data_IF_943616978474
#
_entry.id   IF_943616978474
#
_cell.length_a   1.000
_cell.length_b   1.000
_cell.length_c   1.000
_cell.angle_alpha   90.00
_cell.angle_beta   90.00
_cell.angle_gamma   90.00
#
_symmetry.space_group_name_H-M   'P 1'
#
loop_
_entity.id
_entity.type
_entity.pdbx_description
1 polymer ?
#
# COMPACT_ATOMS: atom_id res chain seq x y z
N UNK A 1 -2.48 26.56 0.73
CA UNK A 1 -3.68 27.16 -0.39
C UNK A 1 -4.69 27.73 0.03
N UNK A 2 -5.74 27.43 0.79
CA UNK A 2 -6.77 28.32 1.11
C UNK A 2 -6.72 28.74 2.72
N UNK A 3 -5.49 28.75 3.12
CA UNK A 3 -5.34 29.11 4.47
C UNK A 3 -6.49 28.58 5.61
N UNK A 4 -7.57 27.54 5.15
CA UNK A 4 -8.30 27.06 5.86
C UNK A 4 -7.87 25.65 6.39
N UNK A 5 -8.51 25.44 7.68
CA UNK A 5 -7.93 24.24 8.08
C UNK A 5 -9.54 23.59 8.77
N UNK A 6 -9.62 21.97 8.31
CA UNK A 6 -10.86 21.58 8.64
C UNK A 6 -10.30 20.23 8.94
N UNK A 7 -11.38 19.51 9.46
CA UNK A 7 -10.88 18.15 9.48
C UNK A 7 -12.54 17.25 9.55
N UNK A 8 -12.77 16.34 9.41
CA UNK A 8 -13.61 14.96 9.41
C UNK A 8 -13.68 14.95 10.62
N UNK A 9 -12.86 14.91 11.89
CA UNK A 9 -13.53 15.26 13.41
C UNK A 9 -13.92 16.20 14.11
N UNK A 10 -13.83 17.74 13.36
CA UNK A 10 -13.84 18.71 13.57
C UNK A 10 -15.49 18.94 14.72
N UNK A 11 -16.40 18.22 14.09
CA UNK A 11 -17.95 18.66 14.75
C UNK A 11 -17.61 17.88 16.19
N UNK A 12 -17.53 16.54 16.07
CA UNK A 12 -17.52 15.50 17.30
C UNK A 12 -16.46 15.78 18.19
N UNK A 13 -15.23 16.63 17.52
CA UNK A 13 -14.25 17.02 18.75
C UNK A 13 -15.16 17.99 20.06
N UNK A 14 -15.40 19.47 18.99
CA UNK A 14 -16.64 20.08 19.81
C UNK A 14 -17.22 19.45 20.91
N UNK A 15 -17.91 18.61 20.11
CA UNK A 15 -19.20 18.15 21.04
C UNK A 15 -18.69 16.61 22.21
N UNK A 16 -17.47 16.40 21.54
CA UNK A 16 -16.91 15.18 22.83
C UNK A 16 -17.66 13.63 22.56
N UNK A 17 -17.70 13.39 21.16
CA UNK A 17 -18.04 12.52 20.48
C UNK A 17 -17.70 11.90 19.65
N UNK A 18 -16.60 11.86 19.72
CA UNK A 18 -15.50 11.70 18.47
C UNK A 18 -15.53 9.82 18.45
N UNK A 19 -15.79 9.28 17.53
CA UNK A 19 -15.09 7.75 16.96
C UNK A 19 -14.09 7.50 17.36
N UNK A 20 -13.75 6.07 17.66
CA UNK A 20 -11.79 5.57 17.41
C UNK A 20 -12.29 5.32 15.79
N UNK A 21 -10.83 5.82 15.12
CA UNK A 21 -11.16 5.63 13.92
C UNK A 21 -9.69 4.46 13.66
N UNK A 22 -10.13 3.60 13.03
CA UNK A 22 -8.73 3.04 12.24
C UNK A 22 -9.06 3.27 10.62
N UNK A 23 -8.17 3.84 9.75
CA UNK A 23 -7.75 4.02 8.55
C UNK A 23 -6.84 2.80 8.29
N UNK A 24 -7.02 1.68 7.57
CA UNK A 24 -6.62 1.32 6.38
C UNK A 24 -6.45 1.19 5.03
N UNK A 25 -5.43 1.31 4.51
CA UNK A 25 -5.37 1.71 2.98
C UNK A 25 -4.37 0.49 2.60
N UNK A 26 -4.55 -0.34 1.11
CA UNK A 26 -3.47 -1.15 0.40
C UNK A 26 -2.53 -0.13 -0.25
N UNK A 27 -1.49 -1.30 -1.02
CA UNK A 27 -0.23 -0.19 -1.79
C UNK A 27 -1.47 0.60 -2.82
N UNK A 28 -2.06 0.28 -3.27
CA UNK A 28 -2.79 0.37 -4.46
C UNK A 28 -3.47 1.92 -4.35
N UNK A 29 -4.34 2.39 -2.79
CA UNK A 29 -4.43 3.82 -2.38
C UNK A 29 -3.55 4.32 -2.53
N UNK A 30 -2.27 4.50 -2.51
CA UNK A 30 -1.18 5.37 -2.71
C UNK A 30 -0.76 5.77 -4.42
N UNK A 31 -0.44 4.13 -5.30
CA UNK A 31 -0.55 4.83 -6.79
C UNK A 31 -1.86 5.14 -7.45
N UNK A 32 -2.70 4.74 -6.50
CA UNK A 32 -4.02 5.28 -7.61
C UNK A 32 -4.82 6.17 -7.08
N UNK A 33 -4.78 6.87 -6.02
CA UNK A 33 -5.77 7.52 -5.15
C UNK A 33 -4.98 8.50 -3.71
N UNK A 34 -3.67 8.63 -4.30
CA UNK A 34 -3.19 9.94 -3.40
C UNK A 34 -3.25 9.33 -1.74
N UNK A 35 -3.17 8.17 -1.98
CA UNK A 35 -3.02 7.76 -0.31
C UNK A 35 -2.44 8.49 0.75
N UNK A 36 -1.32 8.55 0.52
CA UNK A 36 -0.48 9.65 1.11
C UNK A 36 -1.13 10.97 2.07
N UNK A 37 -2.34 11.24 1.19
CA UNK A 37 -2.58 12.77 1.70
C UNK A 37 -3.68 12.53 2.82
N UNK A 38 -3.55 11.02 3.29
CA UNK A 38 -4.56 10.60 4.36
C UNK A 38 -2.94 11.06 5.76
N UNK A 39 -2.59 11.38 5.23
CA UNK A 39 -1.01 11.29 6.19
C UNK A 39 -0.22 12.51 6.34
N UNK A 40 -0.21 13.43 5.26
CA UNK A 40 0.40 14.12 4.62
C UNK A 40 -0.37 15.67 4.94
N UNK A 41 0.14 16.66 4.67
CA UNK A 41 -0.09 18.33 4.27
C UNK A 41 -0.24 18.59 3.01
N UNK A 42 -1.26 19.57 2.11
CA UNK A 42 -1.54 19.98 1.09
C UNK A 42 -0.21 20.17 0.60
N UNK A 43 1.11 20.18 0.91
CA UNK A 43 2.61 19.96 0.11
C UNK A 43 3.65 19.30 0.55
N UNK A 44 2.78 17.74 0.96
CA UNK A 44 3.47 16.66 1.39
C UNK A 44 4.87 16.46 2.28
N UNK A 45 3.90 17.56 3.27
CA UNK A 45 4.69 17.29 4.99
C UNK A 45 4.25 16.06 5.59
N UNK A 46 4.91 15.26 6.66
CA UNK A 46 4.08 14.67 7.58
C UNK A 46 2.94 15.05 8.33
N UNK A 47 1.72 14.92 8.40
CA UNK A 47 1.17 15.15 9.52
C UNK A 47 1.44 14.63 10.92
N UNK A 48 1.36 14.80 11.78
CA UNK A 48 1.75 14.77 13.73
C UNK A 48 0.14 13.41 13.61
N UNK A 49 0.00 12.37 14.45
CA UNK A 49 -0.99 11.34 15.00
C UNK A 49 -1.58 12.33 15.34
N UNK A 50 -3.15 11.65 14.94
CA UNK A 50 -4.21 12.39 15.81
C UNK A 50 -4.94 11.55 16.88
N UNK A 51 -5.03 11.87 18.13
CA UNK A 51 -5.87 11.16 19.06
C UNK A 51 -7.05 11.11 18.41
N UNK A 52 -7.18 9.37 18.81
CA UNK A 52 -8.32 8.67 18.66
C UNK A 52 -8.38 7.81 17.30
N UNK A 53 -7.24 8.48 15.96
CA UNK A 53 -7.36 8.08 15.11
C UNK A 53 -5.76 6.88 14.89
N UNK A 54 -5.91 5.72 13.78
CA UNK A 54 -4.85 5.39 13.32
C UNK A 54 -5.14 4.97 12.29
N UNK A 55 -4.23 4.91 11.34
CA UNK A 55 -3.57 4.83 9.83
C UNK A 55 -2.37 4.13 9.71
N UNK A 56 -3.07 3.27 8.76
CA UNK A 56 -2.12 1.80 8.38
C UNK A 56 -2.21 1.58 7.02
N UNK A 57 -0.71 1.71 6.47
CA UNK A 57 -0.63 1.28 5.46
C UNK A 57 -0.11 -0.20 5.15
N UNK A 58 -1.02 -1.21 4.61
CA UNK A 58 -1.02 -2.76 4.19
C UNK A 58 -0.17 -2.72 3.28
N UNK A 59 0.84 -3.16 3.34
CA UNK A 59 1.83 -2.94 1.82
C UNK A 59 1.83 -4.45 1.23
N UNK A 60 1.78 -4.38 0.17
CA UNK A 60 1.51 -5.04 -1.12
C UNK A 60 0.06 -5.31 -1.89
N UNK A 61 -0.53 -5.66 -1.45
CA UNK A 61 -2.11 -5.46 -2.01
C UNK A 61 -2.39 -4.80 -2.66
N UNK A 62 -3.30 -5.25 -3.99
CA UNK A 62 -4.13 -4.19 -4.60
C UNK A 62 -4.95 -3.76 -3.95
N UNK A 63 -6.16 -2.91 -4.88
CA UNK A 63 -7.25 -2.41 -4.46
C UNK A 63 -8.33 -3.54 -4.31
N UNK A 64 -8.46 -5.15 -3.42
CA UNK A 64 -8.87 -6.01 -4.09
C UNK A 64 -10.06 -6.00 -2.78
N UNK A 65 -11.08 -6.68 -3.46
CA UNK A 65 -12.18 -7.18 -2.61
C UNK A 65 -12.50 -8.46 -1.59
N UNK A 66 -10.90 -8.68 -1.60
CA UNK A 66 -10.61 -9.47 -0.44
C UNK A 66 -10.37 -10.83 -0.87
N UNK A 67 -10.23 -11.15 -2.47
CA UNK A 67 -10.61 -11.91 -3.16
C UNK A 67 -9.03 -12.48 -4.02
N UNK A 68 -8.34 -13.31 -3.86
CA UNK A 68 -7.35 -13.26 -4.70
C UNK A 68 -7.96 -13.47 -6.15
N UNK A 69 -6.43 -12.65 -6.74
CA UNK A 69 -7.06 -12.57 -8.46
C UNK A 69 -6.03 -12.67 -9.25
N UNK A 70 -5.69 -14.26 -9.62
CA UNK A 70 -4.59 -14.37 -11.00
C UNK A 70 -4.89 -14.20 -12.55
N UNK A 71 -4.00 -13.88 -13.25
CA UNK A 71 -3.77 -13.23 -14.54
C UNK A 71 -3.77 -12.40 -15.04
N UNK A 72 -3.26 -11.73 -16.32
CA UNK A 72 -3.09 -10.98 -16.71
C UNK A 72 -4.69 -9.73 -17.41
N UNK A 73 -5.40 -10.26 -17.74
CA UNK A 73 -6.82 -9.80 -17.95
C UNK A 73 -6.14 -8.63 -18.77
N UNK A 74 -6.82 -7.27 -18.62
CA UNK A 74 -6.55 -6.19 -19.58
C UNK A 74 -4.92 -5.92 -18.85
N UNK A 75 -4.21 -6.14 -17.87
CA UNK A 75 -3.13 -5.66 -17.44
C UNK A 75 -2.02 -6.08 -18.39
N UNK A 76 -0.91 -5.54 -17.91
CA UNK A 76 0.21 -5.32 -18.59
C UNK A 76 1.09 -7.18 -17.98
N UNK A 77 1.39 -6.79 -16.95
CA UNK A 77 1.84 -7.85 -15.85
C UNK A 77 0.55 -8.57 -15.46
N UNK A 78 0.92 -10.11 -14.35
CA UNK A 78 -0.15 -10.43 -14.25
C UNK A 78 -0.42 -10.00 -12.51
N UNK A 79 -2.01 -9.52 -12.45
CA UNK A 79 -2.75 -9.53 -11.35
C UNK A 79 -1.65 -9.60 -9.98
N UNK A 80 -1.53 -8.69 -9.12
CA UNK A 80 -1.54 -9.08 -7.72
C UNK A 80 -2.51 -10.22 -7.33
N UNK A 81 -2.38 -11.04 -6.46
CA UNK A 81 -3.09 -12.21 -6.27
C UNK A 81 -2.95 -11.92 -4.52
N UNK A 82 -1.97 -10.71 -3.95
CA UNK A 82 -2.35 -10.42 -2.29
C UNK A 82 -3.83 -9.80 -2.33
N UNK A 83 -4.32 -10.24 -0.51
CA UNK A 83 -5.52 -9.93 0.35
C UNK A 83 -4.89 -9.25 1.16
N UNK A 84 -5.31 -8.41 1.73
CA UNK A 84 -5.42 -7.10 3.04
C UNK A 84 -5.97 -7.98 4.16
N UNK A 85 -6.87 -9.06 3.91
CA UNK A 85 -7.83 -9.62 4.87
C UNK A 85 -6.79 -10.09 6.21
N UNK A 86 -5.41 -10.73 6.51
CA UNK A 86 -5.65 -11.04 7.64
C UNK A 86 -4.80 -9.72 8.94
N UNK A 87 -4.51 -8.38 7.77
CA UNK A 87 -4.09 -7.47 8.52
C UNK A 87 -5.21 -6.68 9.10
N UNK A 88 -6.39 -6.69 7.86
CA UNK A 88 -7.80 -6.33 8.27
C UNK A 88 -8.88 -6.66 9.82
N UNK A 89 -8.02 -7.92 9.81
CA UNK A 89 -8.64 -9.01 10.71
C UNK A 89 -7.81 -8.75 12.05
N UNK A 90 -6.57 -8.39 12.29
CA UNK A 90 -5.91 -8.23 13.26
C UNK A 90 -6.51 -6.64 13.68
N UNK A 91 -6.33 -5.54 12.94
CA UNK A 91 -6.61 -3.94 12.94
C UNK A 91 -8.13 -4.26 13.77
N UNK A 92 -8.62 -4.82 13.11
CA UNK A 92 -10.98 -4.79 13.96
C UNK A 92 -10.63 -5.16 15.12
N UNK A 93 -9.90 -6.42 15.42
CA UNK A 93 -9.64 -6.77 16.97
C UNK A 93 -8.97 -5.44 17.89
N UNK A 94 -8.32 -5.10 17.15
CA UNK A 94 -7.35 -3.77 18.24
C UNK A 94 -8.55 -2.77 18.28
N UNK A 95 -9.31 -2.22 16.98
CA UNK A 95 -10.41 -1.45 17.34
C UNK A 95 -11.24 -1.71 18.51
N UNK A 96 -11.88 -3.06 18.32
CA UNK A 96 -12.94 -3.97 19.29
C UNK A 96 -11.75 -4.11 20.93
N UNK A 97 -10.70 -3.91 20.79
CA UNK A 97 -10.28 -3.75 22.01
C UNK A 97 -10.12 -2.55 22.16
N UNK A 98 -9.36 -1.98 21.60
CA UNK A 98 -9.54 -0.21 21.71
C UNK A 98 -10.96 0.56 22.63
N UNK A 99 -12.27 -0.21 21.73
CA UNK A 99 -13.06 0.69 22.16
C UNK A 99 -14.12 0.16 23.26
N UNK A 100 -13.47 -1.10 23.58
CA UNK A 100 -14.25 -2.24 24.77
C UNK A 100 -13.72 -1.82 25.98
N UNK A 101 -12.57 -1.75 26.11
CA UNK A 101 -11.62 -1.90 27.01
C UNK A 101 -10.38 -0.94 27.23
N UNK A 102 -10.25 -0.47 26.26
CA UNK A 102 -9.47 1.04 26.35
C UNK A 102 -7.77 0.21 25.78
N UNK A 103 -7.67 -0.67 25.41
CA UNK A 103 -6.37 -1.12 24.74
C UNK A 103 -5.94 -0.57 23.72
N UNK A 104 -4.86 0.44 23.75
CA UNK A 104 -4.46 0.92 22.26
C UNK A 104 -3.87 -0.10 21.07
N UNK A 105 -4.46 0.23 19.87
CA UNK A 105 -3.59 -0.28 18.85
C UNK A 105 -2.58 0.25 18.54
N UNK A 106 -1.44 -0.99 17.69
CA UNK A 106 -0.43 -0.42 17.55
C UNK A 106 -0.22 1.14 16.77
N UNK A 107 0.75 1.67 17.37
CA UNK A 107 0.88 3.11 16.48
C UNK A 107 0.61 2.86 14.86
N UNK A 108 0.56 4.03 14.17
CA UNK A 108 0.20 4.54 13.23
C UNK A 108 1.33 4.36 12.06
N UNK A 109 1.30 3.01 11.22
CA UNK A 109 2.45 2.51 10.26
C UNK A 109 2.26 3.15 8.78
N UNK A 110 2.89 4.17 8.79
CA UNK A 110 2.51 4.92 7.43
C UNK A 110 3.72 4.81 6.97
N UNK A 111 4.13 4.93 5.28
CA UNK A 111 5.18 5.68 4.58
C UNK A 111 5.76 7.12 5.02
N UNK A 112 6.47 7.59 5.16
CA UNK A 112 6.96 8.79 5.69
C UNK A 112 8.26 9.59 4.72
N UNK A 113 7.88 10.99 4.72
CA UNK A 113 8.89 11.60 4.23
C UNK A 113 9.69 11.72 5.67
N UNK A 114 9.99 12.26 6.15
CA UNK A 114 10.90 12.07 7.63
C UNK A 114 11.93 11.28 7.67
N UNK A 115 11.69 9.72 7.36
CA UNK A 115 12.40 9.03 7.08
C UNK A 115 12.71 8.12 5.79
N UNK A 116 12.32 9.08 4.96
CA UNK A 116 12.41 8.66 3.31
C UNK A 116 11.60 7.43 3.05
N UNK A 117 10.75 6.61 3.50
CA UNK A 117 10.02 5.82 3.62
C UNK A 117 8.94 6.22 2.11
N UNK A 118 8.21 7.39 2.27
CA UNK A 118 7.55 8.00 1.45
C UNK A 118 8.37 8.94 0.65
N UNK A 119 8.25 8.97 -1.13
CA UNK A 119 8.61 9.41 -1.92
C UNK A 119 7.98 9.73 -3.25
N UNK A 120 8.41 10.89 -3.82
CA UNK A 120 7.72 10.93 -5.12
C UNK A 120 7.75 9.76 -6.21
N UNK A 121 6.81 9.78 -6.67
CA UNK A 121 6.78 8.30 -7.81
C UNK A 121 7.90 8.92 -8.71
N UNK A 122 8.60 9.58 -9.32
CA UNK A 122 9.58 9.13 -9.90
C UNK A 122 11.04 8.99 -9.50
N UNK A 123 11.03 9.27 -7.90
CA UNK A 123 11.99 9.07 -7.26
C UNK A 123 11.92 7.19 -7.30
N UNK A 124 10.73 6.84 -6.71
CA UNK A 124 10.23 5.33 -6.46
C UNK A 124 10.29 4.64 -8.09
N UNK A 125 10.34 5.35 -9.31
CA UNK A 125 10.42 4.52 -10.94
C UNK A 125 11.78 4.64 -11.17
N UNK A 126 12.84 5.66 -10.94
CA UNK A 126 14.04 5.40 -10.60
C UNK A 126 15.11 4.47 -9.77
N UNK A 127 14.30 4.11 -8.48
CA UNK A 127 14.75 2.84 -7.03
C UNK A 127 14.31 1.81 -7.37
N UNK A 128 13.30 1.71 -8.82
CA UNK A 128 12.60 0.27 -8.89
C UNK A 128 13.57 -0.75 -9.57
N UNK A 129 14.23 -1.85 -9.52
CA UNK A 129 14.65 -2.86 -9.76
C UNK A 129 14.40 -2.84 -11.15
N UNK A 130 15.41 -3.14 -11.87
CA UNK A 130 15.53 -3.49 -13.78
C UNK A 130 15.06 -4.64 -13.74
N UNK A 131 13.53 -4.99 -13.98
CA UNK A 131 13.27 -6.43 -14.07
C UNK A 131 12.53 -6.38 -15.87
N UNK A 132 13.43 -7.59 -16.44
CA UNK A 132 12.89 -7.77 -17.97
C UNK A 132 11.61 -7.56 -17.97
N UNK A 133 11.16 -7.10 -19.02
CA UNK A 133 9.93 -6.65 -19.76
C UNK A 133 8.87 -5.60 -19.00
N UNK A 134 9.48 -5.35 -17.23
CA UNK A 134 8.78 -4.71 -16.52
C UNK A 134 9.36 -2.79 -16.61
N UNK A 135 8.09 -2.25 -16.70
CA UNK A 135 8.12 -0.53 -16.96
C UNK A 135 7.14 -0.06 -15.66
N UNK A 136 8.22 1.09 -15.02
CA UNK A 136 7.33 1.85 -13.90
C UNK A 136 7.37 3.07 -14.33
N UNK A 137 6.50 3.86 -15.03
CA UNK A 137 6.71 4.86 -15.54
C UNK A 137 6.93 6.46 -14.70
N UNK A 138 6.42 6.15 -13.08
CA UNK A 138 5.80 6.91 -11.86
C UNK A 138 5.25 7.76 -12.46
N UNK A 139 4.50 7.70 -13.76
CA UNK A 139 3.31 8.97 -14.42
C UNK A 139 2.27 8.40 -13.20
N UNK A 140 1.74 9.33 -12.47
CA UNK A 140 0.63 9.38 -11.68
C UNK A 140 -0.73 10.01 -12.06
N UNK A 141 -1.65 10.09 -11.40
CA UNK A 141 -2.63 11.33 -11.29
C UNK A 141 -2.27 12.27 -10.83
N UNK A 142 -2.71 13.58 -11.01
CA UNK A 142 -2.50 14.96 -10.45
C UNK A 142 -3.90 15.13 -9.38
N UNK A 143 -3.16 15.60 -7.88
CA UNK A 143 -4.21 16.32 -7.01
C UNK A 143 -4.21 17.71 -7.66
N UNK A 144 -5.53 17.86 -8.67
CA UNK A 144 -5.75 18.94 -9.66
C UNK A 144 -6.71 19.60 -8.71
N UNK A 145 -6.56 21.35 -8.15
CA UNK A 145 -7.78 21.73 -7.81
C UNK A 145 -8.61 22.40 -8.86
N UNK A 146 -10.04 22.42 -8.92
CA UNK A 146 -10.78 22.92 -9.65
C UNK A 146 -11.77 24.07 -8.97
N UNK A 147 -11.96 25.09 -9.65
CA UNK A 147 -12.79 26.10 -9.16
C UNK A 147 -14.45 25.61 -9.60
N UNK A 148 -15.82 25.06 -9.18
CA UNK A 148 -16.65 25.10 -9.53
C UNK A 148 -17.71 25.86 -9.20
N UNK A 149 -17.05 27.17 -9.26
CA UNK A 149 -17.82 28.30 -8.51
C UNK A 149 -18.30 28.86 -7.25
N UNK A 150 -18.71 30.11 -7.35
CA UNK A 150 -19.05 31.04 -6.21
C UNK A 150 -19.93 30.12 -5.10
N UNK A 151 -21.24 29.23 -5.82
CA UNK A 151 -22.08 28.12 -5.16
C UNK A 151 -21.15 26.93 -4.32
N UNK A 152 -19.89 26.43 -4.57
CA UNK A 152 -19.45 25.29 -4.61
C UNK A 152 -19.29 24.94 -3.09
N UNK A 153 -19.34 25.81 -2.61
CA UNK A 153 -18.97 25.41 -0.65
C UNK A 153 -20.46 25.12 -0.50
N UNK A 154 -21.51 25.34 -1.10
CA UNK A 154 -23.12 24.92 -0.98
C UNK A 154 -23.45 23.47 -1.29
N UNK A 155 -22.25 23.04 -2.21
CA UNK A 155 -22.89 21.83 -2.69
C UNK A 155 -23.43 22.48 -4.48
N UNK A 156 -23.58 23.88 -4.71
CA UNK A 156 -23.67 23.58 -5.74
C UNK A 156 -23.03 24.07 -6.52
N UNK A 157 -22.75 23.20 -7.89
CA UNK A 157 -21.76 23.44 -9.17
C UNK A 157 -22.23 24.42 -10.15
N UNK A 158 -21.43 25.72 -9.81
CA UNK A 158 -21.84 26.51 -11.05
C UNK A 158 -21.34 26.70 -12.12
N UNK A 159 -19.62 26.17 -12.24
CA UNK A 159 -19.55 26.38 -13.38
C UNK A 159 -18.93 25.10 -14.07
N UNK A 160 -19.68 24.93 -15.43
CA UNK A 160 -19.17 23.71 -16.21
C UNK A 160 -18.42 24.33 -17.49
N UNK A 161 -17.71 23.57 -18.23
CA UNK A 161 -16.43 22.59 -17.20
C UNK A 161 -15.83 23.41 -16.25
N UNK A 162 -15.26 22.77 -15.14
CA UNK A 162 -14.67 23.54 -13.96
C UNK A 162 -13.22 24.02 -14.35
N UNK A 163 -12.99 25.05 -13.36
CA UNK A 163 -11.45 25.65 -13.88
C UNK A 163 -10.75 25.02 -13.17
N UNK A 164 -9.79 24.84 -13.79
CA UNK A 164 -8.12 24.52 -13.20
C UNK A 164 -7.56 25.54 -12.80
N UNK A 165 -7.19 25.18 -11.15
CA UNK A 165 -6.73 26.40 -10.82
C UNK A 165 -4.85 26.33 -10.14
N UNK A 166 -4.82 25.41 -9.93
CA UNK A 166 -3.88 24.71 -9.82
C UNK A 166 -3.35 23.10 -9.84
N UNK A 167 -2.00 22.50 -9.32
CA UNK A 167 -2.58 21.45 -8.93
C UNK A 167 -1.30 21.64 -7.82
N UNK A 168 -2.03 21.35 -6.31
CA UNK A 168 -1.07 21.44 -5.46
C UNK A 168 -0.68 20.38 -4.23
N UNK A 169 -1.64 19.25 -4.47
CA UNK A 169 -0.81 18.31 -4.06
C UNK A 169 -0.16 17.54 -4.69
N UNK A 170 1.22 17.33 -4.02
CA UNK A 170 1.98 16.48 -4.49
C UNK A 170 1.36 14.96 -4.20
N UNK A 171 1.81 13.85 -5.13
CA UNK A 171 1.64 12.87 -5.01
C UNK A 171 3.03 12.09 -4.78
N UNK A 172 2.65 11.17 -3.64
CA UNK A 172 3.75 10.87 -2.82
C UNK A 172 3.51 9.12 -2.76
N UNK A 173 4.23 8.25 -2.94
CA UNK A 173 4.49 6.99 -2.83
C UNK A 173 5.36 6.19 -1.68
N UNK A 174 5.13 4.76 -1.46
CA UNK A 174 5.92 4.12 -0.68
C UNK A 174 7.41 4.04 -1.73
N UNK A 175 8.28 4.52 -1.07
CA UNK A 175 9.76 3.74 -1.37
C UNK A 175 9.65 2.36 -1.39
N UNK A 176 10.74 1.61 -1.72
CA UNK A 176 10.47 0.20 -2.31
C UNK A 176 12.39 -0.46 -2.05
N UNK A 177 12.75 -1.40 -1.48
CA UNK A 177 13.34 -2.08 -1.32
C UNK A 177 13.93 -2.86 -2.64
N UNK A 178 15.11 -3.57 -2.81
CA UNK A 178 16.13 -3.86 -3.93
C UNK A 178 15.23 -5.12 -4.71
N UNK A 179 14.25 -5.54 -4.13
CA UNK A 179 13.01 -6.85 -4.77
C UNK A 179 12.04 -5.67 -5.27
N UNK A 180 12.02 -4.53 -5.35
CA UNK A 180 11.04 -3.24 -6.07
C UNK A 180 9.39 -3.90 -4.79
N UNK A 181 9.70 -4.35 -3.59
CA UNK A 181 8.90 -4.43 -2.86
C UNK A 181 8.61 -2.73 -1.38
N UNK A 182 7.47 -2.31 -1.25
CA UNK A 182 7.34 -1.42 -0.34
C UNK A 182 8.01 -1.67 0.73
N UNK A 183 8.68 -0.61 1.29
CA UNK A 183 9.87 -0.93 2.67
C UNK A 183 8.70 -0.51 3.85
N UNK A 184 7.78 0.47 3.93
CA UNK A 184 6.74 1.05 5.50
C UNK A 184 5.43 0.20 5.36
N UNK A 185 5.06 0.38 6.63
CA UNK A 185 3.63 -0.24 6.80
C UNK A 185 3.36 -1.74 7.27
N UNK A 186 2.61 -2.12 7.07
CA UNK A 186 1.91 -3.68 7.61
C UNK A 186 2.77 -4.93 6.34
N UNK A 187 3.94 -5.09 6.70
CA UNK A 187 4.75 -5.86 6.00
C UNK A 187 4.26 -7.12 6.17
N UNK A 188 3.06 -8.06 6.17
CA UNK A 188 2.42 -8.84 6.15
C UNK A 188 3.87 -10.34 5.14
N UNK A 189 3.88 -11.31 6.24
CA UNK A 189 4.61 -12.40 5.73
C UNK A 189 4.91 -12.84 4.19
N UNK A 190 4.27 -12.61 3.59
CA UNK A 190 3.88 -12.31 1.77
C UNK A 190 5.17 -11.33 1.22
N UNK A 191 5.38 -10.49 2.18
CA UNK A 191 6.43 -9.19 1.86
C UNK A 191 7.51 -9.39 2.53
N UNK A 192 7.80 -9.87 3.38
CA UNK A 192 8.85 -10.12 4.73
C UNK A 192 9.87 -11.11 4.35
N UNK A 193 9.32 -12.07 3.51
CA UNK A 193 9.86 -13.29 2.93
C UNK A 193 8.89 -13.80 1.38
N UNK A 194 9.06 -12.43 0.75
CA UNK A 194 8.42 -12.49 -0.71
C UNK A 194 9.23 -13.35 -1.62
N UNK A 195 8.21 -14.11 -2.42
CA UNK A 195 8.38 -15.15 -3.68
C UNK A 195 8.22 -14.44 -5.32
N UNK A 196 8.47 -12.68 -5.03
CA UNK A 196 8.36 -11.80 -6.25
C UNK A 196 8.06 -10.84 -5.99
N UNK A 197 7.87 -9.34 -6.85
CA UNK A 197 7.80 -8.41 -6.10
C UNK A 197 6.32 -8.02 -6.85
N UNK A 198 5.51 -7.87 -5.60
CA UNK A 198 4.26 -7.27 -5.18
C UNK A 198 4.25 -6.09 -5.03
N UNK A 199 3.12 -5.03 -6.37
CA UNK A 199 3.37 -3.70 -6.13
C UNK A 199 1.44 -3.16 -6.05
N UNK A 200 1.43 -2.16 -5.43
CA UNK A 200 -0.14 -1.67 -5.40
C UNK A 200 -0.42 -0.76 -7.28
N UNK A 201 0.92 -0.98 -8.33
CA UNK A 201 0.31 -0.41 -9.20
C UNK A 201 0.54 -1.46 -10.42
N UNK A 202 -0.17 -1.45 -11.74
CA UNK A 202 -0.14 -1.97 -12.97
C UNK A 202 -0.68 -1.54 -13.97
N UNK A 203 0.28 -1.71 -15.37
CA UNK A 203 0.15 -0.93 -16.64
C UNK A 203 -1.40 -1.80 -17.22
N UNK A 204 -1.72 -1.17 -17.96
CA UNK A 204 -2.98 -1.71 -18.86
C UNK A 204 -1.99 -2.71 -20.13
N UNK A 205 -2.23 -3.42 -20.96
CA UNK A 205 -1.76 -4.20 -22.07
C UNK A 205 -1.85 -3.20 -22.65
N UNK A 206 -2.44 -2.35 -22.96
CA UNK A 206 -2.87 -1.49 -24.08
C UNK A 206 -3.97 -0.52 -23.79
N UNK A 207 -3.41 1.10 -23.78
CA UNK A 207 -2.13 1.62 -23.86
C UNK A 207 -0.77 0.88 -23.03
N UNK A 208 -0.15 0.61 -23.02
CA UNK A 208 1.31 0.43 -21.73
C UNK A 208 1.59 1.97 -20.60
N UNK A 209 0.87 2.68 -21.49
CA UNK A 209 0.68 4.43 -20.29
C UNK A 209 -0.47 4.68 -18.97
N UNK A 210 -1.18 3.81 -19.35
CA UNK A 210 -2.19 4.06 -18.91
C UNK A 210 -2.29 2.90 -17.46
N UNK A 211 -2.81 3.31 -16.17
CA UNK A 211 -2.78 2.41 -15.31
C UNK A 211 -4.23 1.32 -15.55
N UNK A 212 -3.50 0.15 -15.28
CA UNK A 212 -4.61 -1.27 -15.05
C UNK A 212 -5.37 -1.36 -13.09
N UNK A 213 -5.84 0.14 -12.68
CA UNK A 213 -5.68 0.82 -11.95
C UNK A 213 -6.86 -0.54 -10.86
N UNK A 214 -6.22 -0.59 -9.81
CA UNK A 214 -6.67 -1.16 -8.71
C UNK A 214 -6.59 -3.03 -8.54
N UNK A 215 -5.63 -3.48 -9.28
CA UNK A 215 -5.08 -4.42 -9.49
C UNK A 215 -3.81 -5.01 -9.21
N UNK A 216 -2.79 -4.59 -9.07
CA UNK A 216 -1.46 -4.46 -8.87
C UNK A 216 -0.82 -5.00 -9.66
N UNK A 217 0.54 -5.70 -9.79
CA UNK A 217 1.89 -6.54 -10.08
C UNK A 217 1.81 -7.38 -9.30
N UNK A 218 2.02 -8.91 -9.61
CA UNK A 218 2.96 -9.86 -9.13
C UNK A 218 3.88 -10.29 -10.31
N UNK A 219 5.41 -10.02 -9.78
CA UNK A 219 6.25 -10.36 -10.70
C UNK A 219 7.03 -11.31 -10.04
N UNK A 220 6.62 -12.22 -10.70
CA UNK A 220 7.75 -13.56 -9.28
C UNK A 220 9.22 -13.37 -9.62
N UNK A 221 9.92 -13.79 -8.31
CA UNK A 221 11.21 -14.21 -8.92
C UNK A 221 11.76 -15.25 -9.66
N UNK A 222 13.06 -15.26 -10.05
CA UNK A 222 13.50 -16.82 -10.91
C UNK A 222 13.30 -17.68 -10.16
N UNK A 223 13.29 -19.12 -10.80
CA UNK A 223 12.81 -20.16 -9.73
C UNK A 223 14.22 -20.74 -9.49
N UNK A 224 15.23 -20.47 -10.77
CA UNK A 224 16.44 -21.11 -10.32
C UNK A 224 17.99 -19.36 -10.61
N UNK A 225 18.79 -20.07 -9.91
CA UNK A 225 19.66 -18.66 -10.47
C UNK A 225 20.16 -18.82 -11.84
N UNK A 226 19.81 -19.43 -12.64
CA UNK A 226 20.78 -20.23 -14.00
C UNK A 226 19.58 -19.11 -14.74
N UNK A 227 18.22 -19.07 -14.65
CA UNK A 227 17.32 -18.09 -15.12
C UNK A 227 17.21 -16.57 -14.82
N UNK A 228 17.58 -16.55 -13.27
CA UNK A 228 17.90 -15.31 -12.80
C UNK A 228 18.68 -14.70 -13.51
N UNK A 229 20.58 -15.10 -13.67
CA UNK A 229 21.53 -14.95 -14.76
C UNK A 229 20.74 -14.56 -16.12
N UNK A 230 20.37 -15.73 -16.97
CA UNK A 230 19.96 -15.19 -18.19
C UNK A 230 19.04 -14.04 -18.47
N UNK A 231 18.52 -14.08 -17.55
CA UNK A 231 17.08 -12.81 -17.61
C UNK A 231 17.70 -11.22 -17.34
N UNK A 232 18.94 -11.30 -16.44
CA UNK A 232 19.59 -10.17 -16.10
C UNK A 232 18.65 -9.86 -14.92
N UNK A 233 18.20 -10.58 -13.99
CA UNK A 233 16.89 -10.01 -12.88
C UNK A 233 18.23 -10.28 -11.88
N UNK A 234 18.38 -8.97 -11.07
CA UNK A 234 19.20 -8.33 -10.00
C UNK A 234 18.89 -9.11 -8.49
N UNK A 235 17.08 -9.50 -8.53
CA UNK A 235 16.50 -10.17 -7.41
C UNK A 235 17.18 -11.19 -7.22
N UNK A 236 16.93 -12.39 -5.98
CA UNK A 236 17.19 -13.32 -5.65
C UNK A 236 15.92 -14.44 -6.13
N UNK A 237 16.77 -15.61 -6.29
CA UNK A 237 16.02 -17.01 -6.73
C UNK A 237 15.54 -17.73 -5.67
N UNK A 238 14.39 -18.19 -5.89
CA UNK A 238 13.65 -19.00 -4.86
C UNK A 238 14.32 -20.75 -4.69
N UNK A 239 16.19 -21.18 -4.50
CA UNK A 239 16.33 -21.95 -5.02
C UNK A 239 16.23 -23.11 -3.50
N UNK A 240 15.67 -22.47 -2.21
CA UNK A 240 15.84 -23.29 -0.85
C UNK A 240 14.44 -22.94 -0.22
N UNK A 241 13.62 -24.92 -0.11
CA UNK A 241 12.18 -24.28 0.67
C UNK A 241 12.72 -24.11 1.98
N UNK A 242 13.29 -25.14 2.20
CA UNK A 242 13.67 -24.59 3.90
C UNK A 242 14.09 -23.44 4.28
N UNK A 243 14.98 -22.96 4.14
CA UNK A 243 15.15 -21.34 3.72
C UNK A 243 14.07 -20.77 3.63
N UNK A 244 13.26 -20.67 2.46
CA UNK A 244 11.72 -19.99 2.58
C UNK A 244 10.88 -20.50 3.75
N UNK A 245 10.23 -21.66 4.43
CA UNK A 245 9.73 -21.72 4.98
C UNK A 245 10.25 -21.32 6.56
N UNK A 246 11.65 -21.04 6.77
CA UNK A 246 12.11 -20.77 8.36
C UNK A 246 11.98 -18.81 8.04
N UNK A 247 12.34 -18.41 6.78
CA UNK A 247 11.94 -16.87 6.50
C UNK A 247 10.18 -16.22 6.77
N UNK A 248 9.31 -17.21 6.12
CA UNK A 248 7.97 -16.96 6.67
C UNK A 248 7.34 -17.41 7.90
N UNK A 249 8.43 -18.48 9.09
CA UNK A 249 7.82 -18.30 9.93
C UNK A 249 8.31 -17.03 11.17
N UNK A 250 9.22 -17.02 10.75
CA UNK A 250 10.45 -15.54 11.62
C UNK A 250 9.47 -14.24 11.23
N UNK A 251 8.76 -14.19 10.08
CA UNK A 251 8.25 -13.10 9.61
C UNK A 251 6.32 -12.79 10.47
N UNK A 252 6.15 -14.56 10.31
CA UNK A 252 4.91 -14.44 10.88
C UNK A 252 5.13 -14.40 12.67
N UNK A 253 5.78 -14.75 13.26
CA UNK A 253 6.11 -14.18 14.69
C UNK A 253 6.36 -13.19 15.10
N UNK A 254 7.19 -11.99 14.44
CA UNK A 254 7.38 -10.69 14.38
C UNK A 254 5.96 -9.96 13.99
N UNK A 255 5.05 -10.48 13.28
CA UNK A 255 4.28 -9.88 12.95
C UNK A 255 2.95 -10.04 14.09
N UNK A 256 2.59 -11.11 14.63
CA UNK A 256 1.92 -11.71 16.05
C UNK A 256 2.76 -10.73 17.10
N UNK A 257 4.18 -10.72 17.50
CA UNK A 257 4.35 -9.89 18.21
C UNK A 257 4.31 -8.47 18.10
N UNK A 258 4.00 -7.88 16.86
CA UNK A 258 3.39 -6.70 16.30
C UNK A 258 2.38 -6.18 16.72
N UNK A 259 1.28 -6.98 16.92
CA UNK A 259 0.03 -7.06 16.96
C UNK A 259 -0.31 -6.43 15.25
N UNK A 260 0.24 -7.12 14.36
CA UNK A 260 -0.21 -6.63 13.11
C UNK A 260 -1.19 -7.83 12.41
N UNK A 261 -1.18 -9.26 13.06
CA UNK A 261 -1.39 -10.54 12.84
C UNK A 261 -2.43 -11.41 14.36
N UNK A 262 -3.24 -11.45 13.15
CA UNK A 262 -3.63 -12.88 14.64
C UNK A 262 -2.88 -14.62 14.82
N UNK A 263 -3.09 -14.84 15.46
CA UNK A 263 -2.54 -16.38 15.80
C UNK A 263 -2.76 -17.21 14.90
N UNK A 264 -4.18 -17.25 14.30
CA UNK A 264 -4.37 -18.06 13.50
C UNK A 264 -4.13 -17.88 11.88
N UNK A 265 -3.82 -16.74 12.16
CA UNK A 265 -3.47 -16.17 10.58
C UNK A 265 -1.72 -16.73 10.41
N UNK A 266 -1.19 -16.07 11.58
CA UNK A 266 0.40 -16.66 11.54
C UNK A 266 0.79 -18.22 11.45
N UNK A 267 -0.26 -18.98 11.96
CA UNK A 267 -0.16 -20.23 11.65
C UNK A 267 -0.71 -20.86 10.79
N UNK A 268 -1.50 -20.24 9.55
CA UNK A 268 -1.79 -20.23 8.71
C UNK A 268 -0.64 -19.79 7.54
N UNK A 269 0.46 -18.64 7.51
CA UNK A 269 1.13 -18.28 6.90
C UNK A 269 2.09 -19.77 6.93
N UNK A 270 2.55 -20.54 8.03
CA UNK A 270 3.61 -21.67 8.05
C UNK A 270 3.20 -22.52 7.85
N UNK A 271 1.76 -22.67 7.76
CA UNK A 271 1.32 -24.17 7.09
C UNK A 271 1.36 -24.20 5.48
N UNK A 272 0.97 -22.65 4.83
CA UNK A 272 1.08 -22.42 3.50
C UNK A 272 2.48 -22.49 2.78
N UNK A 273 3.39 -22.13 3.75
CA UNK A 273 4.68 -22.24 3.51
C UNK A 273 5.01 -23.82 3.37
N UNK A 274 4.85 -23.95 4.37
CA UNK A 274 5.73 -25.89 4.66
C UNK A 274 4.57 -26.60 2.96
N UNK A 275 3.89 -26.29 3.12
CA UNK A 275 2.86 -27.02 1.93
C UNK A 275 3.35 -26.75 1.09
N UNK A 276 3.96 -25.46 0.67
CA UNK A 276 3.87 -25.21 -1.03
C UNK A 276 5.34 -25.72 -1.85
N UNK A 277 5.49 -25.51 -2.95
CA UNK A 277 6.83 -25.66 -3.63
C UNK A 277 7.89 -25.19 -3.99
N UNK A 278 7.82 -23.73 -3.06
CA UNK A 278 8.64 -22.40 -3.07
C UNK A 278 10.13 -23.22 -2.68
N UNK A 279 10.99 -23.64 -3.74
CA UNK A 279 12.44 -23.36 -3.28
C UNK A 279 12.49 -25.49 -3.46
N UNK A 280 11.64 -26.31 -3.96
CA UNK A 280 11.45 -27.61 -4.48
C UNK A 280 12.11 -27.83 -5.42
#
# INVERSE_FOLDING_TARGET
MTGKTAGWLDACTRSKTCPLVIDANSENEYWAKDGALAHTDTVGNDLADIDGVRIYFITGPPHGDGIPVTGKAVCAYERNPLVGNQAVRALLTALDQWTSNGTTPPPSLVPRKDNGTLIAPTQAAAAFPHIAGVTLTGRMHTGDLFDYGPQAASGILTTWPPKLVSMPYPTMVPAVDADGNAIAGMRLPDIAAPIGTYTGWNNRANPILDGCDGFGSFLPFAATKAERIANNDPRPSLEEHAAYVKAVSTAATASLKAHVLLQEDADRYITLAEDSNVGR
#
